data_IF_687171657812
#
_entry.id   IF_687171657812
#
_cell.length_a   1.000
_cell.length_b   1.000
_cell.length_c   1.000
_cell.angle_alpha   90.00
_cell.angle_beta   90.00
_cell.angle_gamma   90.00
#
_symmetry.space_group_name_H-M   'P 1'
#
loop_
_entity.id
_entity.type
_entity.pdbx_description
1 polymer ?
#
# COMPACT_ATOMS: atom_id res chain seq x y z
N UNK A 1 53.07 -1.74 -26.52
CA UNK A 1 53.27 -0.91 -25.28
C UNK A 1 51.73 -0.48 -25.15
N UNK A 2 50.24 -1.57 -25.37
CA UNK A 2 50.44 -2.05 -23.68
C UNK A 2 49.91 -1.65 -22.58
N UNK A 3 49.01 -1.58 -22.15
CA UNK A 3 47.89 -3.10 -22.01
C UNK A 3 46.76 -2.92 -21.84
N UNK A 4 45.75 -4.16 -22.28
CA UNK A 4 44.26 -4.23 -22.16
C UNK A 4 43.18 -3.81 -21.02
N UNK A 5 42.38 -3.51 -21.61
CA UNK A 5 41.14 -3.79 -20.66
C UNK A 5 40.81 -4.75 -20.67
N UNK A 6 40.30 -5.62 -19.33
CA UNK A 6 39.64 -7.03 -18.78
C UNK A 6 37.80 -6.81 -19.15
N UNK A 7 37.95 -7.00 -20.45
CA UNK A 7 36.64 -7.42 -20.57
C UNK A 7 36.15 -8.89 -19.87
N UNK A 8 34.93 -8.50 -18.95
CA UNK A 8 34.35 -9.34 -18.37
C UNK A 8 32.88 -9.94 -19.30
N UNK A 9 33.47 -10.79 -20.18
CA UNK A 9 32.56 -11.43 -20.77
C UNK A 9 31.62 -12.12 -20.01
N UNK A 10 30.03 -12.08 -19.98
CA UNK A 10 29.09 -12.68 -20.11
C UNK A 10 28.50 -13.48 -20.86
N UNK A 11 29.02 -14.64 -21.40
CA UNK A 11 29.06 -15.36 -22.83
C UNK A 11 27.81 -16.30 -22.80
N UNK A 12 26.48 -16.11 -23.21
CA UNK A 12 25.03 -17.03 -23.11
C UNK A 12 25.44 -17.84 -23.47
N UNK A 13 24.26 -18.65 -22.83
CA UNK A 13 23.45 -19.91 -23.65
C UNK A 13 24.05 -21.23 -23.44
N UNK A 14 23.66 -21.68 -22.14
CA UNK A 14 22.79 -23.43 -21.55
C UNK A 14 22.18 -23.91 -21.04
N UNK A 15 20.87 -23.89 -21.26
CA UNK A 15 19.78 -25.12 -20.41
C UNK A 15 20.53 -25.21 -18.92
N UNK A 16 19.39 -25.10 -18.15
CA UNK A 16 19.67 -25.91 -16.75
C UNK A 16 19.29 -24.74 -15.90
N UNK A 17 18.84 -24.88 -14.80
CA UNK A 17 18.22 -24.80 -13.40
C UNK A 17 19.54 -24.35 -12.85
N UNK A 18 20.49 -23.60 -12.56
CA UNK A 18 21.66 -23.58 -12.12
C UNK A 18 20.92 -22.20 -11.00
N UNK A 19 21.00 -22.74 -9.67
CA UNK A 19 20.99 -21.92 -8.09
C UNK A 19 22.07 -21.16 -8.30
N UNK A 20 21.63 -19.60 -8.62
CA UNK A 20 22.52 -18.19 -8.01
C UNK A 20 22.52 -18.09 -6.42
N UNK A 21 23.51 -19.46 -5.61
CA UNK A 21 24.27 -19.60 -4.45
C UNK A 21 25.23 -18.74 -4.27
N UNK A 22 25.75 -17.75 -3.83
CA UNK A 22 26.80 -17.32 -3.61
C UNK A 22 27.52 -17.37 -2.31
N UNK A 23 28.29 -18.10 -1.90
CA UNK A 23 28.95 -18.35 -0.39
C UNK A 23 30.18 -17.65 0.05
N UNK A 24 30.24 -17.19 1.13
CA UNK A 24 31.22 -16.75 1.57
C UNK A 24 31.78 -15.52 1.89
N UNK A 25 32.44 -14.28 2.05
CA UNK A 25 32.73 -13.19 2.98
C UNK A 25 32.79 -12.42 2.41
N UNK A 26 33.35 -12.56 0.42
CA UNK A 26 33.78 -11.70 -0.19
C UNK A 26 32.58 -11.27 -1.49
N UNK A 27 31.51 -12.06 -1.86
CA UNK A 27 30.39 -11.67 -2.38
C UNK A 27 29.50 -10.70 -1.50
N UNK A 28 29.21 -10.85 -0.04
CA UNK A 28 28.58 -9.20 0.76
C UNK A 28 29.71 -8.41 0.43
N UNK A 29 30.78 -8.59 0.55
CA UNK A 29 31.12 -7.23 0.87
C UNK A 29 31.70 -6.49 -0.96
N UNK A 30 31.26 -7.23 -1.86
CA UNK A 30 31.21 -7.04 -3.10
C UNK A 30 29.59 -6.34 -3.65
N UNK A 31 28.92 -7.13 -2.71
CA UNK A 31 26.95 -6.39 -2.60
C UNK A 31 27.14 -5.61 -1.78
N UNK A 32 27.86 -4.92 -0.36
CA UNK A 32 27.51 -3.99 0.13
C UNK A 32 28.22 -2.53 -0.44
N UNK A 33 29.67 -3.09 -1.05
CA UNK A 33 29.88 -2.13 -2.39
C UNK A 33 28.97 -1.49 -3.19
N UNK A 34 28.10 -2.49 -4.23
CA UNK A 34 27.63 -1.94 -5.24
C UNK A 34 26.00 -1.73 -4.43
N UNK A 35 25.51 -1.70 -3.22
CA UNK A 35 24.56 -0.95 -2.29
C UNK A 35 25.17 0.10 -2.38
N UNK A 36 26.34 0.19 -1.74
CA UNK A 36 26.80 1.83 -1.33
C UNK A 36 26.88 2.92 -2.22
N UNK A 37 27.06 2.54 -3.70
CA UNK A 37 27.68 2.61 -4.72
C UNK A 37 26.26 3.43 -5.48
N UNK A 38 24.77 2.66 -5.19
CA UNK A 38 23.60 2.90 -5.98
C UNK A 38 23.09 3.16 -4.95
N UNK A 39 22.25 4.33 -4.89
CA UNK A 39 21.42 5.50 -3.70
C UNK A 39 19.98 4.71 -3.98
N UNK A 40 19.87 4.07 -4.62
CA UNK A 40 18.77 3.36 -5.43
C UNK A 40 18.38 1.77 -4.64
N UNK A 41 18.95 1.87 -3.84
CA UNK A 41 18.84 0.26 -3.20
C UNK A 41 18.76 0.51 -1.83
N UNK A 42 18.12 -0.46 -1.11
CA UNK A 42 18.02 -0.21 0.13
C UNK A 42 18.16 -1.67 1.11
N UNK A 43 18.75 -1.69 2.21
CA UNK A 43 18.75 -3.37 3.23
C UNK A 43 16.87 -3.61 3.38
N UNK A 44 17.00 -4.40 3.37
CA UNK A 44 16.15 -5.40 4.13
C UNK A 44 16.48 -6.59 4.80
N UNK A 45 16.03 -6.06 6.71
CA UNK A 45 16.85 -6.96 7.14
C UNK A 45 15.59 -8.37 7.08
N UNK A 46 16.35 -9.55 6.83
CA UNK A 46 15.42 -10.61 7.29
C UNK A 46 14.72 -11.57 8.43
N UNK A 47 14.19 -11.87 8.43
CA UNK A 47 14.12 -12.51 10.15
C UNK A 47 14.66 -13.73 10.37
N UNK A 48 15.25 -14.35 11.01
CA UNK A 48 15.80 -15.48 11.52
C UNK A 48 14.25 -16.78 10.83
N UNK A 49 14.62 -17.63 10.57
CA UNK A 49 13.37 -18.69 10.58
C UNK A 49 14.56 -19.93 11.03
N UNK A 50 14.29 -20.17 12.60
CA UNK A 50 14.85 -21.49 12.90
C UNK A 50 13.81 -22.42 13.15
N UNK A 51 13.60 -23.43 13.09
CA UNK A 51 12.90 -24.05 13.07
C UNK A 51 13.24 -25.36 14.99
N UNK A 52 12.96 -24.55 15.75
CA UNK A 52 12.52 -24.69 16.71
C UNK A 52 11.83 -26.43 16.98
N UNK A 53 12.51 -27.40 16.43
CA UNK A 53 12.26 -29.02 16.95
C UNK A 53 12.98 -30.39 16.47
N UNK A 54 14.11 -30.54 16.91
CA UNK A 54 14.42 -31.74 16.80
C UNK A 54 15.78 -31.93 17.01
N UNK A 55 16.20 -32.41 18.50
CA UNK A 55 17.13 -33.19 18.85
C UNK A 55 18.00 -34.24 18.07
N UNK A 56 19.31 -33.08 17.52
CA UNK A 56 20.19 -33.94 16.62
C UNK A 56 21.09 -32.85 16.27
N UNK A 57 22.37 -32.88 16.19
CA UNK A 57 23.39 -32.14 15.96
C UNK A 57 23.60 -31.71 14.71
N UNK A 58 23.18 -30.87 13.86
CA UNK A 58 22.97 -30.94 12.73
C UNK A 58 23.69 -29.42 12.93
N UNK A 59 24.56 -28.75 11.99
CA UNK A 59 24.90 -27.31 11.95
C UNK A 59 24.50 -26.80 11.27
N UNK A 60 24.15 -25.33 12.12
CA UNK A 60 22.81 -24.38 12.05
C UNK A 60 23.65 -23.36 10.53
N UNK A 61 23.28 -24.19 9.52
CA UNK A 61 23.19 -23.31 8.01
C UNK A 61 22.15 -22.00 8.16
N UNK A 62 23.15 -20.99 8.58
CA UNK A 62 22.32 -19.32 8.28
C UNK A 62 21.95 -18.97 6.82
N UNK A 63 20.96 -19.24 6.70
CA UNK A 63 20.78 -18.29 4.98
C UNK A 63 20.25 -17.16 5.06
N UNK A 64 20.98 -16.30 4.57
CA UNK A 64 20.46 -14.68 4.70
C UNK A 64 20.31 -14.98 3.11
N UNK A 65 18.83 -14.87 2.78
CA UNK A 65 17.99 -14.11 1.84
C UNK A 65 18.20 -12.70 1.38
N UNK A 66 18.67 -11.92 0.30
CA UNK A 66 18.59 -10.88 -0.15
C UNK A 66 18.06 -10.76 -1.61
N UNK A 67 17.62 -9.74 -0.77
CA UNK A 67 16.43 -8.98 -2.33
C UNK A 67 16.79 -7.57 -2.50
N UNK A 68 16.91 -7.07 -3.64
CA UNK A 68 17.27 -5.97 -3.96
C UNK A 68 15.74 -5.37 -4.90
N UNK A 69 16.16 -4.36 -4.61
CA UNK A 69 14.44 -3.24 -5.19
C UNK A 69 15.32 -2.06 -5.30
N UNK A 70 14.89 -1.83 -6.75
CA UNK A 70 14.87 -0.50 -6.96
C UNK A 70 13.72 0.78 -6.35
N UNK A 71 14.29 1.59 -5.71
CA UNK A 71 13.42 2.54 -5.40
C UNK A 71 12.40 2.96 -5.78
N UNK A 72 11.38 3.43 -5.55
CA UNK A 72 10.50 3.62 -6.81
C UNK A 72 10.66 5.51 -6.88
N UNK A 73 10.46 5.71 -8.51
CA UNK A 73 10.29 6.68 -8.46
C UNK A 73 9.31 8.08 -7.64
N UNK A 74 9.72 9.54 -7.01
CA UNK A 74 8.93 10.23 -6.77
C UNK A 74 7.72 10.26 -6.72
N UNK A 75 7.58 9.87 -8.19
CA UNK A 75 6.18 10.03 -8.63
C UNK A 75 5.56 8.35 -8.46
N UNK A 76 4.77 8.19 -7.45
CA UNK A 76 4.06 6.88 -6.74
C UNK A 76 3.66 5.74 -8.49
N UNK A 77 3.80 4.90 -8.34
CA UNK A 77 3.25 4.02 -9.41
C UNK A 77 1.82 4.18 -9.68
N UNK A 78 1.38 4.49 -10.85
CA UNK A 78 -0.18 4.09 -11.13
C UNK A 78 -0.29 2.53 -11.26
N UNK A 79 -1.45 2.66 -10.73
CA UNK A 79 -1.73 1.09 -11.19
C UNK A 79 -2.46 0.71 -12.81
N UNK A 80 -1.93 -0.26 -12.97
CA UNK A 80 -2.30 -0.87 -14.48
C UNK A 80 -3.87 -1.67 -14.29
N UNK A 81 -4.44 -1.40 -15.34
CA UNK A 81 -5.53 -2.43 -15.19
C UNK A 81 -5.11 -4.22 -14.94
N UNK A 82 -4.19 -4.71 -14.99
CA UNK A 82 -3.72 -6.11 -14.62
C UNK A 82 -3.79 -5.71 -12.52
N UNK A 83 -2.70 -4.45 -12.63
CA UNK A 83 -3.19 -4.69 -11.42
C UNK A 83 -4.54 -4.69 -10.58
N UNK A 84 -4.90 -4.02 -10.69
CA UNK A 84 -6.73 -3.45 -10.24
C UNK A 84 -7.02 -4.52 -10.56
N UNK A 85 -6.77 -5.95 -11.11
CA UNK A 85 -7.20 -7.10 -11.20
C UNK A 85 -7.03 -7.96 -10.27
N UNK A 86 -5.52 -7.85 -10.05
CA UNK A 86 -4.83 -8.66 -9.01
C UNK A 86 -5.43 -8.20 -7.48
N UNK A 87 -5.47 -6.82 -7.60
CA UNK A 87 -6.21 -6.44 -5.78
C UNK A 87 -7.54 -7.14 -5.66
N UNK A 88 -8.48 -6.99 -6.95
CA UNK A 88 -9.81 -7.47 -6.96
C UNK A 88 -9.77 -8.87 -6.57
N UNK A 89 -8.62 -9.37 -7.27
CA UNK A 89 -8.59 -11.39 -7.11
C UNK A 89 -8.05 -11.42 -5.43
N UNK A 90 -7.24 -11.33 -4.70
CA UNK A 90 -6.67 -10.62 -3.68
C UNK A 90 -8.03 -10.75 -2.58
N UNK A 91 -8.60 -9.17 -2.91
CA UNK A 91 -9.58 -9.10 -2.14
C UNK A 91 -10.65 -10.52 -2.04
N UNK A 92 -11.05 -10.95 -3.21
CA UNK A 92 -11.84 -12.24 -3.08
C UNK A 92 -11.42 -13.48 -2.38
N UNK A 93 -10.09 -13.72 -2.84
CA UNK A 93 -9.45 -14.38 -1.85
C UNK A 93 -9.38 -15.00 -0.20
N UNK A 94 -9.12 -13.39 0.11
CA UNK A 94 -9.03 -13.47 1.40
C UNK A 94 -10.11 -13.34 2.25
N UNK A 95 -11.45 -13.22 1.30
CA UNK A 95 -12.73 -13.05 2.06
C UNK A 95 -13.06 -14.33 2.27
N UNK A 96 -12.96 -15.13 0.98
CA UNK A 96 -13.16 -16.70 0.84
C UNK A 96 -12.86 -17.17 1.72
N UNK A 97 -11.06 -17.38 2.00
CA UNK A 97 -10.15 -17.71 3.53
C UNK A 97 -10.95 -17.59 5.00
N UNK A 98 -11.18 -15.86 4.80
CA UNK A 98 -11.57 -15.56 6.31
C UNK A 98 -13.02 -15.91 6.99
N UNK A 99 -14.19 -16.32 5.51
CA UNK A 99 -15.32 -17.15 6.38
C UNK A 99 -15.20 -18.54 6.24
N UNK A 100 -14.04 -19.22 6.31
CA UNK A 100 -13.95 -20.40 6.04
C UNK A 100 -13.17 -20.51 7.51
N UNK A 101 -12.66 -19.81 8.49
CA UNK A 101 -11.60 -19.62 9.50
C UNK A 101 -9.84 -19.56 8.72
N UNK A 102 -9.93 -19.79 7.71
CA UNK A 102 -8.30 -19.69 7.20
C UNK A 102 -7.42 -18.36 7.66
N UNK A 103 -5.97 -18.93 7.57
CA UNK A 103 -5.76 -17.65 7.74
C UNK A 103 -5.01 -16.94 6.30
N UNK A 104 -5.07 -15.64 6.41
CA UNK A 104 -4.97 -14.66 5.25
C UNK A 104 -3.60 -15.61 4.54
N UNK A 105 -4.39 -15.69 3.26
CA UNK A 105 -3.46 -15.60 2.04
C UNK A 105 -2.32 -14.22 2.14
N UNK A 106 -0.78 -14.72 2.53
CA UNK A 106 0.35 -13.40 2.24
C UNK A 106 0.96 -13.70 1.18
N UNK A 107 0.58 -14.55 0.67
CA UNK A 107 1.87 -14.26 -0.89
C UNK A 107 0.64 -14.10 -2.30
N UNK A 108 0.70 -13.02 -2.61
CA UNK A 108 -0.19 -12.72 -3.75
C UNK A 108 0.22 -13.53 -5.02
N UNK A 109 -0.43 -13.41 -5.89
CA UNK A 109 -0.08 -14.47 -7.01
C UNK A 109 0.99 -13.27 -8.16
N UNK A 110 2.15 -13.82 -8.44
CA UNK A 110 2.87 -13.39 -9.13
C UNK A 110 2.66 -12.72 -10.61
N UNK A 111 2.54 -11.65 -11.29
CA UNK A 111 4.21 -11.10 -10.50
C UNK A 111 3.43 -9.92 -9.51
N UNK A 112 4.55 -9.66 -8.68
CA UNK A 112 4.12 -8.12 -8.17
C UNK A 112 4.62 -6.95 -8.69
N UNK A 113 3.95 -5.97 -9.28
CA UNK A 113 4.46 -4.83 -9.53
C UNK A 113 4.72 -3.95 -8.12
N UNK A 114 5.52 -2.69 -8.54
CA UNK A 114 5.90 -1.57 -7.86
C UNK A 114 4.72 -1.42 -6.83
N UNK A 115 4.15 -0.72 -7.91
CA UNK A 115 2.74 -0.36 -7.21
C UNK A 115 1.96 -1.07 -6.39
N UNK A 116 1.90 -2.30 -6.40
CA UNK A 116 1.52 -3.20 -5.17
C UNK A 116 2.19 -3.31 -4.35
N UNK A 117 3.59 -3.30 -4.38
CA UNK A 117 4.49 -3.01 -3.20
C UNK A 117 4.65 -1.62 -2.80
N UNK A 118 4.19 -0.31 -3.40
CA UNK A 118 3.99 0.72 -2.42
C UNK A 118 2.81 0.79 -1.30
N UNK A 119 3.90 1.39 -0.29
CA UNK A 119 3.09 1.76 1.14
C UNK A 119 1.83 2.40 0.78
N UNK A 120 0.80 2.78 0.60
CA UNK A 120 -1.27 2.77 0.31
C UNK A 120 -2.03 2.45 1.16
N UNK A 121 -2.69 3.59 1.47
CA UNK A 121 -3.80 3.45 2.18
C UNK A 121 -4.82 3.32 1.24
N UNK A 122 -6.00 2.51 1.77
CA UNK A 122 -6.84 1.82 0.71
C UNK A 122 -8.32 1.67 1.87
N UNK A 123 -9.44 1.30 0.64
CA UNK A 123 -10.50 0.92 1.59
C UNK A 123 -10.81 -0.45 0.61
N UNK A 124 -12.10 -1.25 1.46
CA UNK A 124 -13.26 -2.30 0.47
C UNK A 124 -14.14 -2.38 0.78
N UNK A 125 -14.78 -2.38 -0.23
CA UNK A 125 -16.65 -2.13 -0.13
C UNK A 125 -16.80 -3.19 -0.52
N UNK A 126 -18.13 -4.16 0.01
CA UNK A 126 -18.07 -5.36 -0.38
C UNK A 126 -19.81 -4.73 -0.72
N UNK A 127 -20.30 -4.94 -1.52
CA UNK A 127 -22.13 -5.07 -2.12
C UNK A 127 -22.09 -6.19 -2.44
N UNK A 128 -23.58 -6.76 -2.01
CA UNK A 128 -24.34 -7.64 -2.74
C UNK A 128 -25.55 -7.18 -3.07
N UNK A 129 -26.32 -7.56 -4.52
CA UNK A 129 -27.05 -7.18 -5.14
C UNK A 129 -27.54 -5.51 -5.33
N UNK A 130 -26.15 -4.74 -5.25
CA UNK A 130 -26.35 -3.79 -5.40
C UNK A 130 -26.21 -2.98 -3.73
N UNK A 131 -26.47 -3.87 -2.75
CA UNK A 131 -26.72 -3.12 -1.55
C UNK A 131 -25.21 -2.86 -0.95
N UNK A 132 -25.13 -2.19 0.19
CA UNK A 132 -23.65 -2.58 1.13
C UNK A 132 -24.02 -2.99 1.98
N UNK A 133 -23.05 -4.26 1.89
CA UNK A 133 -22.48 -5.11 2.40
C UNK A 133 -21.20 -5.26 3.65
N UNK A 134 -20.39 -4.46 3.36
CA UNK A 134 -19.38 -4.23 4.85
C UNK A 134 -18.52 -2.87 3.97
N UNK A 135 -17.74 -2.29 4.47
CA UNK A 135 -16.95 -1.57 3.98
C UNK A 135 -15.72 -1.31 5.31
N UNK A 136 -14.46 -1.39 4.75
CA UNK A 136 -13.50 -1.17 6.00
C UNK A 136 -12.45 -0.79 5.03
N UNK A 137 -11.65 0.36 5.97
CA UNK A 137 -10.05 0.82 5.34
C UNK A 137 -8.95 1.73 6.03
N UNK A 138 -7.96 1.91 5.73
CA UNK A 138 -7.50 3.01 7.16
C UNK A 138 -6.76 4.20 6.06
N UNK A 139 -7.11 4.55 6.74
CA UNK A 139 -6.33 6.15 5.83
C UNK A 139 -4.92 6.95 6.38
N UNK A 140 -4.09 5.24 6.30
CA UNK A 140 -2.65 5.18 6.81
C UNK A 140 -1.72 3.73 5.91
N UNK A 141 -1.32 3.64 5.11
CA UNK A 141 -0.87 2.68 4.91
C UNK A 141 -0.16 1.98 5.95
N UNK A 142 -0.22 0.74 6.25
CA UNK A 142 0.18 -0.12 7.70
C UNK A 142 1.23 -1.26 6.96
N UNK A 143 1.03 -1.05 5.39
CA UNK A 143 2.73 -1.75 4.72
C UNK A 143 1.87 -1.81 3.44
N UNK A 144 2.75 -2.94 2.32
CA UNK A 144 2.67 -2.93 1.27
C UNK A 144 0.84 -2.98 0.71
N UNK A 145 0.64 -2.42 -0.34
CA UNK A 145 -1.07 -2.17 -0.68
C UNK A 145 -1.85 -3.55 -0.83
N UNK A 146 -1.26 -4.96 -0.97
CA UNK A 146 -1.69 -5.91 -1.60
C UNK A 146 -2.34 -6.08 -0.44
N UNK A 147 -1.36 -6.36 0.67
CA UNK A 147 -1.48 -6.58 2.47
C UNK A 147 -2.67 -5.75 2.89
N UNK A 148 -2.54 -4.22 2.49
CA UNK A 148 -3.65 -3.57 3.40
C UNK A 148 -5.27 -4.16 2.66
N UNK A 149 -4.95 -4.22 1.49
CA UNK A 149 -6.30 -5.05 0.63
C UNK A 149 -6.74 -6.04 0.88
N UNK A 150 -5.77 -7.45 1.68
CA UNK A 150 -6.06 -8.46 1.80
C UNK A 150 -6.73 -8.12 3.56
N UNK A 151 -5.99 -7.71 4.46
CA UNK A 151 -6.65 -7.13 5.25
C UNK A 151 -7.94 -6.63 5.43
N UNK A 152 -7.62 -5.25 4.93
CA UNK A 152 -9.34 -5.15 4.69
C UNK A 152 -10.26 -5.42 3.83
N UNK A 153 -10.05 -6.25 3.13
CA UNK A 153 -11.11 -7.32 2.82
C UNK A 153 -11.40 -7.83 3.88
N UNK A 154 -10.89 -8.65 4.24
CA UNK A 154 -11.48 -9.60 6.14
C UNK A 154 -11.91 -8.66 6.53
N UNK A 155 -11.79 -7.91 7.21
CA UNK A 155 -12.30 -6.72 7.97
C UNK A 155 -13.45 -6.70 7.58
N UNK A 156 -13.97 -5.71 6.29
CA UNK A 156 -15.15 -5.91 5.92
C UNK A 156 -15.91 -7.25 5.83
N UNK A 157 -15.60 -8.25 5.62
CA UNK A 157 -16.61 -9.16 5.83
C UNK A 157 -16.59 -9.67 7.15
N UNK A 158 -15.93 -9.93 8.03
CA UNK A 158 -16.17 -10.41 9.46
C UNK A 158 -16.35 -9.27 10.36
N UNK A 159 -15.79 -7.76 10.27
CA UNK A 159 -15.31 -7.03 11.64
C UNK A 159 -16.18 -5.67 11.42
N UNK A 160 -17.11 -5.08 10.23
CA UNK A 160 -17.86 -4.00 9.83
C UNK A 160 -19.21 -4.46 10.86
N UNK A 161 -18.98 -3.64 12.02
CA UNK A 161 -20.13 -3.72 13.51
C UNK A 161 -21.54 -3.42 12.85
N UNK A 162 -21.56 -3.01 11.74
CA UNK A 162 -23.14 -2.31 11.15
C UNK A 162 -24.04 -3.48 10.45
N UNK A 163 -22.77 -4.69 10.18
CA UNK A 163 -23.37 -5.82 9.34
C UNK A 163 -23.06 -7.64 10.18
N UNK A 164 -23.59 -8.24 9.99
CA UNK A 164 -23.52 -9.85 10.64
C UNK A 164 -22.03 -9.99 9.51
N UNK A 165 -21.51 -10.90 10.15
CA UNK A 165 -20.19 -11.51 9.39
C UNK A 165 -20.83 -12.11 8.28
N UNK A 166 -20.15 -12.23 6.98
CA UNK A 166 -20.41 -12.93 5.45
C UNK A 166 -19.93 -14.44 5.86
N UNK A 167 -20.77 -14.63 5.27
CA UNK A 167 -21.20 -16.87 5.26
C UNK A 167 -20.26 -17.18 3.59
N UNK A 168 -20.08 -18.01 4.30
CA UNK A 168 -19.30 -18.92 2.85
C UNK A 168 -20.41 -18.85 1.42
N UNK A 169 -21.58 -18.98 1.62
CA UNK A 169 -22.40 -19.28 0.69
C UNK A 169 -22.86 -17.93 -0.23
N UNK A 170 -22.40 -16.57 0.37
CA UNK A 170 -22.58 -15.38 0.38
C UNK A 170 -21.28 -14.70 -1.24
N UNK A 171 -20.33 -15.67 -0.24
CA UNK A 171 -18.95 -15.30 -1.09
C UNK A 171 -19.33 -14.95 -2.74
N UNK A 172 -19.87 -16.09 -3.77
CA UNK A 172 -19.75 -16.07 -4.80
C UNK A 172 -20.90 -14.94 -5.35
N UNK A 173 -21.32 -14.54 -4.57
CA UNK A 173 -22.67 -13.03 -5.01
C UNK A 173 -22.01 -11.63 -4.96
N UNK A 174 -20.77 -11.61 -4.56
CA UNK A 174 -20.34 -10.55 -4.02
C UNK A 174 -19.82 -9.43 -4.94
N UNK A 175 -19.93 -8.43 -5.10
CA UNK A 175 -18.99 -7.33 -5.24
C UNK A 175 -18.00 -6.83 -4.54
N UNK A 176 -16.96 -6.74 -5.19
CA UNK A 176 -16.06 -5.71 -4.40
C UNK A 176 -15.66 -4.66 -5.05
N UNK A 177 -15.76 -3.31 -4.69
CA UNK A 177 -14.93 -2.27 -4.76
C UNK A 177 -13.80 -2.17 -3.73
N UNK A 178 -12.49 -1.74 -4.40
CA UNK A 178 -11.07 -0.87 -4.06
C UNK A 178 -11.27 0.32 -4.21
N UNK A 179 -10.85 1.03 -3.48
CA UNK A 179 -10.74 2.32 -3.47
C UNK A 179 -9.42 2.65 -2.74
N UNK A 180 -8.06 2.77 -3.90
CA UNK A 180 -6.90 3.27 -3.41
C UNK A 180 -6.32 4.47 -3.11
N UNK A 181 -6.19 5.19 -2.27
CA UNK A 181 -5.40 6.63 -1.77
C UNK A 181 -4.22 6.34 -2.19
N UNK A 182 -4.12 7.95 -2.94
CA UNK A 182 -2.36 8.34 -3.41
C UNK A 182 -1.82 8.50 -2.32
N UNK A 183 -0.41 8.97 -2.32
CA UNK A 183 0.05 9.15 -1.37
C UNK A 183 0.21 10.55 -0.84
N UNK A 184 -0.61 11.45 0.45
CA UNK A 184 -0.93 12.80 0.51
C UNK A 184 0.41 13.50 0.06
N UNK A 185 -0.07 14.65 -0.23
CA UNK A 185 1.19 15.42 -1.01
C UNK A 185 0.66 16.69 -0.48
N UNK A 186 1.87 17.66 -0.05
CA UNK A 186 1.75 19.16 0.05
C UNK A 186 1.15 20.11 -1.08
N UNK A 187 -0.05 20.18 -0.30
CA UNK A 187 -0.47 21.61 -1.43
C UNK A 187 0.29 23.39 -0.71
N UNK A 188 1.34 23.04 -1.15
CA UNK A 188 1.90 24.41 -0.58
C UNK A 188 0.90 25.98 -0.93
N UNK A 189 1.26 26.61 0.05
CA UNK A 189 0.65 28.06 -0.19
C UNK A 189 0.86 28.94 0.51
N UNK A 190 0.80 30.25 0.33
CA UNK A 190 1.45 31.77 0.96
C UNK A 190 -0.14 31.95 2.15
N UNK A 191 -1.05 32.01 1.93
CA UNK A 191 -2.51 32.42 2.47
C UNK A 191 -3.68 31.43 2.13
N UNK A 192 -4.81 32.07 3.42
CA UNK A 192 -5.88 31.10 3.42
C UNK A 192 -6.42 31.55 1.70
N UNK A 193 -6.44 32.51 1.35
CA UNK A 193 -7.64 32.68 -0.40
C UNK A 193 -6.20 31.73 -0.81
N UNK A 194 -5.55 31.57 -1.23
CA UNK A 194 -4.71 31.04 -2.51
C UNK A 194 -4.59 29.28 -1.92
N UNK A 195 -4.93 29.00 -0.81
CA UNK A 195 -5.18 27.40 -0.40
C UNK A 195 -6.77 27.50 -0.83
N UNK A 196 -8.13 27.85 -0.68
CA UNK A 196 -9.17 28.13 -1.18
C UNK A 196 -9.23 28.15 -2.88
N UNK A 197 -8.60 28.58 -3.23
CA UNK A 197 -8.06 28.76 -5.00
C UNK A 197 -7.49 27.13 -5.34
N UNK A 198 -6.70 26.61 -4.68
CA UNK A 198 -6.31 25.36 -5.36
C UNK A 198 -7.06 24.13 -4.56
N UNK A 199 -7.68 24.04 -3.32
CA UNK A 199 -8.58 23.17 -2.97
C UNK A 199 -9.64 22.96 -4.35
N UNK A 200 -9.76 21.39 -5.04
CA UNK A 200 -10.29 21.21 -5.94
C UNK A 200 -11.57 20.11 -5.01
N UNK A 201 -13.04 20.47 -5.13
CA UNK A 201 -14.27 19.97 -4.36
C UNK A 201 -14.29 18.96 -5.07
N UNK A 202 -14.80 17.47 -4.81
CA UNK A 202 -15.24 16.32 -5.39
C UNK A 202 -14.06 15.60 -6.07
N UNK A 203 -12.73 16.65 -6.11
CA UNK A 203 -11.71 15.61 -6.59
C UNK A 203 -10.55 15.35 -4.90
N UNK A 204 -10.14 16.61 -4.41
CA UNK A 204 -8.95 16.37 -3.59
C UNK A 204 -9.96 15.97 -2.02
N UNK A 205 -9.28 14.72 -1.66
CA UNK A 205 -8.92 14.50 -0.13
C UNK A 205 -8.06 15.37 0.91
N UNK A 206 -8.30 14.99 1.79
CA UNK A 206 -8.21 16.89 2.58
C UNK A 206 -7.16 16.13 3.73
N UNK A 207 -5.90 16.29 4.02
CA UNK A 207 -5.77 16.05 5.24
C UNK A 207 -4.83 17.46 5.91
N UNK A 208 -5.66 17.98 7.12
CA UNK A 208 -5.23 18.96 7.69
C UNK A 208 -4.60 18.50 9.25
N UNK A 209 -3.23 19.62 9.14
CA UNK A 209 -2.39 19.27 10.76
C UNK A 209 -2.45 21.00 11.08
N UNK A 210 -2.79 20.63 12.38
CA UNK A 210 -2.17 21.96 13.09
C UNK A 210 -1.43 21.16 14.30
N UNK A 211 -0.35 21.59 14.33
CA UNK A 211 0.47 20.96 15.77
C UNK A 211 0.27 19.64 15.52
N UNK A 212 0.55 19.10 16.97
CA UNK A 212 0.11 18.15 17.31
C UNK A 212 -1.31 17.05 16.31
N UNK A 213 -2.51 18.15 16.00
CA UNK A 213 -3.64 17.57 15.77
C UNK A 213 -3.73 17.15 14.75
N UNK A 214 -4.69 16.52 14.19
CA UNK A 214 -4.52 16.38 12.35
C UNK A 214 -6.21 15.43 12.05
N UNK A 215 -6.80 16.31 11.32
CA UNK A 215 -7.97 15.30 11.19
C UNK A 215 -7.56 15.11 9.21
N UNK A 216 -8.86 14.55 8.51
CA UNK A 216 -8.49 13.97 7.05
C UNK A 216 -10.04 14.23 6.62
N UNK A 217 -11.10 14.50 5.46
CA UNK A 217 -11.84 14.35 4.76
C UNK A 217 -11.24 13.31 3.39
N UNK A 218 -12.38 12.69 2.76
CA UNK A 218 -12.19 11.99 2.01
C UNK A 218 -12.62 12.77 0.33
N UNK A 219 -12.57 12.44 -0.70
CA UNK A 219 -13.24 13.20 -1.69
C UNK A 219 -14.63 14.00 -1.36
N UNK A 220 -15.35 12.45 -1.28
CA UNK A 220 -16.79 12.22 -1.46
C UNK A 220 -17.36 13.19 0.10
N UNK A 221 -16.86 13.63 0.82
CA UNK A 221 -17.14 14.83 1.72
C UNK A 221 -17.58 15.72 1.21
N UNK A 222 -17.56 16.20 0.25
CA UNK A 222 -17.43 17.35 -0.90
C UNK A 222 -18.88 17.49 -1.25
N UNK A 223 -19.45 16.33 -1.51
CA UNK A 223 -20.83 16.01 -1.86
C UNK A 223 -22.03 16.40 -0.68
N UNK A 224 -21.60 16.73 0.77
CA UNK A 224 -22.33 16.99 1.81
C UNK A 224 -21.94 18.79 1.91
N UNK A 225 -20.53 19.01 1.88
CA UNK A 225 -19.68 20.32 2.14
C UNK A 225 -19.25 20.99 1.07
N UNK A 226 -19.83 21.16 0.09
CA UNK A 226 -19.47 22.04 -1.15
C UNK A 226 -18.90 23.57 -1.03
N UNK A 227 -18.98 23.89 -0.16
CA UNK A 227 -18.09 25.02 0.11
C UNK A 227 -17.02 25.01 0.80
N UNK A 228 -15.96 25.34 0.10
CA UNK A 228 -14.40 24.79 0.18
C UNK A 228 -14.04 25.89 2.33
N UNK A 229 -14.74 26.68 2.90
CA UNK A 229 -14.92 27.15 3.57
C UNK A 229 -15.11 26.25 4.91
N UNK A 230 -16.64 26.22 4.72
CA UNK A 230 -17.23 25.03 5.52
C UNK A 230 -16.94 23.74 5.82
N UNK A 231 -15.86 23.62 4.22
CA UNK A 231 -15.48 21.92 4.62
C UNK A 231 -14.38 22.13 5.39
N UNK A 232 -13.32 23.03 5.38
CA UNK A 232 -11.77 23.33 6.28
C UNK A 232 -12.48 23.86 7.80
N UNK A 233 -13.44 24.66 8.03
CA UNK A 233 -14.19 25.08 9.02
C UNK A 233 -14.56 23.30 9.97
N UNK A 234 -15.34 22.35 9.06
CA UNK A 234 -15.85 21.16 9.96
C UNK A 234 -14.24 20.32 9.97
N UNK A 235 -13.26 20.56 9.01
CA UNK A 235 -12.17 19.51 8.98
C UNK A 235 -11.42 19.85 10.67
N UNK A 236 -10.92 21.44 10.28
CA UNK A 236 -10.50 21.77 12.13
C UNK A 236 -11.36 21.17 13.03
N UNK A 237 -12.59 21.66 12.83
CA UNK A 237 -13.59 21.36 14.06
C UNK A 237 -13.52 19.64 14.40
N UNK A 238 -12.90 18.60 13.68
CA UNK A 238 -12.30 17.10 13.33
C UNK A 238 -11.64 16.83 13.99
N UNK A 239 -10.66 17.40 14.16
CA UNK A 239 -9.31 17.93 14.67
C UNK A 239 -9.20 18.55 16.01
N UNK A 240 -10.61 18.91 16.44
CA UNK A 240 -10.61 19.56 17.56
C UNK A 240 -9.45 21.05 17.74
N UNK A 241 -9.38 21.41 16.93
CA UNK A 241 -9.23 22.42 16.85
C UNK A 241 -10.88 23.64 16.39
N UNK A 242 -10.36 24.88 16.69
CA UNK A 242 -11.00 25.87 16.30
C UNK A 242 -11.52 26.02 14.35
N UNK A 243 -12.46 26.52 14.50
CA UNK A 243 -12.80 25.99 13.22
C UNK A 243 -12.32 27.22 12.02
N UNK A 244 -11.52 28.23 12.42
CA UNK A 244 -10.76 28.87 11.85
C UNK A 244 -9.56 28.62 11.86
N UNK A 245 -8.76 28.04 12.87
CA UNK A 245 -7.16 27.75 12.68
C UNK A 245 -7.22 27.23 11.83
N UNK A 246 -7.24 27.01 10.92
CA UNK A 246 -6.26 26.50 9.56
C UNK A 246 -6.36 27.60 7.74
N UNK A 247 -6.53 29.04 9.00
CA UNK A 247 -5.93 30.25 8.05
C UNK A 247 -4.83 30.63 8.59
N UNK A 248 -4.32 29.89 10.19
CA UNK A 248 -3.12 30.09 10.32
C UNK A 248 -1.82 29.51 9.34
N UNK A 249 -0.91 30.55 10.09
CA UNK A 249 0.58 29.82 9.42
C UNK A 249 0.88 28.73 9.71
N UNK A 250 0.58 28.05 10.61
CA UNK A 250 0.75 27.04 11.50
C UNK A 250 0.45 25.66 10.62
N UNK A 251 -1.25 25.81 10.55
CA UNK A 251 -1.76 24.75 9.06
C UNK A 251 -0.93 24.32 7.88
N UNK A 252 -0.40 22.79 8.03
CA UNK A 252 -0.25 22.15 7.04
C UNK A 252 -1.20 21.48 6.23
N UNK A 253 -1.69 21.56 4.84
CA UNK A 253 -2.45 20.85 4.27
C UNK A 253 -2.34 20.14 3.32
N UNK A 254 -2.22 18.97 3.66
CA UNK A 254 -1.71 17.87 2.18
C UNK A 254 -2.90 17.93 1.41
N UNK A 255 -2.58 17.06 -0.10
CA UNK A 255 -3.95 16.45 -0.42
C UNK A 255 -3.45 15.13 -1.30
N UNK A 256 -4.26 14.47 -1.19
CA UNK A 256 -4.58 13.24 -1.58
C UNK A 256 -5.81 12.56 -2.78
N UNK A 257 -5.85 12.12 -4.07
CA UNK A 257 -6.87 11.60 -4.84
C UNK A 257 -7.14 10.01 -4.59
N UNK A 258 -8.74 9.52 -4.95
CA UNK A 258 -9.25 8.20 -4.41
C UNK A 258 -8.60 7.15 -5.92
N UNK A 259 -8.47 6.54 -6.20
CA UNK A 259 -8.57 5.85 -7.35
C UNK A 259 -9.34 4.46 -7.19
N UNK A 260 -10.86 4.12 -7.20
CA UNK A 260 -11.89 3.48 -7.37
C UNK A 260 -11.90 2.69 -8.78
N UNK A 261 -11.78 1.09 -8.44
CA UNK A 261 -12.48 0.38 -9.10
C UNK A 261 -12.96 -0.77 -8.69
N UNK A 262 -13.84 -1.45 -9.46
CA UNK A 262 -14.86 -2.72 -9.01
C UNK A 262 -14.41 -3.63 -9.81
N UNK A 263 -15.12 -4.44 -9.15
CA UNK A 263 -15.29 -6.00 -10.08
C UNK A 263 -16.09 -6.81 -9.02
N UNK A 264 -16.41 -7.88 -9.74
CA UNK A 264 -17.58 -9.38 -9.04
C UNK A 264 -18.38 -9.68 -9.60
N UNK A 265 -18.69 -10.90 -10.01
CA UNK A 265 -19.77 -12.01 -10.23
C UNK A 265 -19.66 -11.98 -12.26
N UNK A 266 -19.68 -13.36 -12.41
CA UNK A 266 -20.34 -14.10 -13.13
C UNK A 266 -22.07 -13.69 -13.27
#
# INVERSE_FOLDING_TARGET
>A
MDAADPAIAVGGNASGAASDRVFGRFPFLALSHVVKRHRRLRWLQNRHCGNENSGARSPSHEYEALALFETPSEAGAELTPSDRAVLLQIARTAVAAAVRGERLPVEPPAPLTPALLEARACFVTLTECGELRGCIGTLQPEGPLFLGVAQNARSAALHDSRFMPVQSAEVPRLHFEISVLTQPKPLAHSSARELLAKLQPGRDGVVLRIGERRATFLPQVWDMLPDKVEFLDNLAAKAGVPPDAWRGLDASVDTYQVDSFEGGGE
#
